data_IF_186572185102
#
_entry.id   IF_186572185102
#
_cell.length_a   1.000
_cell.length_b   1.000
_cell.length_c   1.000
_cell.angle_alpha   90.00
_cell.angle_beta   90.00
_cell.angle_gamma   90.00
#
_symmetry.space_group_name_H-M   'P 1'
#
loop_
_entity.id
_entity.type
_entity.pdbx_description
1 polymer ?
#
# COMPACT_ATOMS: atom_id res chain seq x y z
N UNK A 1 -4.81 -19.24 15.26
CA UNK A 1 -5.62 -18.52 14.59
C UNK A 1 -5.92 -19.46 13.63
N UNK A 2 -7.22 -19.98 13.31
CA UNK A 2 -7.17 -20.72 12.03
C UNK A 2 -8.60 -20.72 11.49
N UNK A 3 -9.29 -19.42 11.09
CA UNK A 3 -10.38 -18.47 10.68
C UNK A 3 -10.13 -17.97 10.16
N UNK A 4 -11.37 -17.47 8.98
CA UNK A 4 -10.78 -16.54 7.87
C UNK A 4 -10.58 -15.25 8.56
N UNK A 5 -9.70 -14.22 7.78
CA UNK A 5 -9.27 -12.88 8.47
C UNK A 5 -10.24 -12.02 7.42
N UNK A 6 -10.88 -10.73 7.73
CA UNK A 6 -11.83 -10.45 6.68
C UNK A 6 -11.38 -8.78 6.78
N UNK A 7 -10.34 -7.87 6.03
CA UNK A 7 -10.49 -6.51 6.06
C UNK A 7 -11.43 -6.18 5.40
N UNK A 8 -11.76 -4.75 5.64
CA UNK A 8 -12.82 -3.80 5.17
C UNK A 8 -12.61 -2.52 5.56
N UNK A 9 -12.33 -2.14 4.12
CA UNK A 9 -12.14 -0.60 4.19
C UNK A 9 -11.76 -0.05 2.38
N UNK A 10 -10.59 1.01 2.28
CA UNK A 10 -10.47 1.26 0.96
C UNK A 10 -8.95 0.94 0.47
N UNK A 11 -9.14 0.68 -0.88
CA UNK A 11 -7.68 0.75 -1.68
C UNK A 11 -7.32 1.90 -2.45
N UNK A 12 -6.26 2.46 -2.07
CA UNK A 12 -5.60 3.68 -2.65
C UNK A 12 -4.70 3.18 -3.93
N UNK A 13 -4.57 3.99 -4.75
CA UNK A 13 -3.19 4.46 -5.42
C UNK A 13 -2.57 5.15 -4.89
N UNK A 14 -1.70 4.95 -4.39
CA UNK A 14 -0.26 6.12 -4.28
C UNK A 14 1.03 6.33 -5.33
N UNK A 15 0.96 7.41 -5.79
CA UNK A 15 2.08 7.83 -6.05
C UNK A 15 2.63 8.31 -5.47
N UNK A 16 3.93 8.11 -5.36
CA UNK A 16 5.22 8.73 -4.71
C UNK A 16 6.39 9.06 -5.49
N UNK A 17 7.09 10.27 -5.30
CA UNK A 17 8.17 10.70 -6.10
C UNK A 17 9.39 9.71 -5.65
N UNK A 18 10.10 9.76 -6.55
CA UNK A 18 11.24 8.66 -6.19
C UNK A 18 11.91 9.16 -5.21
N UNK A 19 13.37 8.80 -4.29
CA UNK A 19 13.44 9.50 -3.24
C UNK A 19 14.18 10.28 -3.23
N UNK A 20 14.39 11.75 -2.54
CA UNK A 20 15.26 12.40 -2.53
C UNK A 20 14.52 13.75 -3.33
N UNK A 21 13.66 13.45 -4.48
CA UNK A 21 12.83 14.44 -5.17
C UNK A 21 11.44 14.99 -4.63
N UNK A 22 11.30 16.25 -4.84
CA UNK A 22 9.84 17.24 -4.88
C UNK A 22 9.24 17.10 -5.87
N UNK A 23 7.79 16.86 -5.84
CA UNK A 23 6.71 16.75 -7.02
C UNK A 23 6.76 17.42 -8.38
N UNK A 24 7.25 18.98 -7.87
CA UNK A 24 7.29 19.91 -9.16
C UNK A 24 8.34 19.67 -9.99
N UNK A 25 9.54 18.79 -9.91
CA UNK A 25 10.58 18.29 -10.35
C UNK A 25 11.05 16.81 -10.59
N UNK A 26 9.68 16.06 -10.11
CA UNK A 26 9.31 14.61 -10.46
C UNK A 26 9.14 14.08 -12.58
N UNK A 27 10.15 13.71 -13.20
CA UNK A 27 9.87 13.07 -14.39
C UNK A 27 8.83 12.07 -14.14
N UNK A 28 9.15 10.85 -13.00
CA UNK A 28 8.21 9.94 -12.99
C UNK A 28 7.37 9.74 -11.17
N UNK A 29 6.84 8.79 -11.26
CA UNK A 29 6.16 8.24 -9.99
C UNK A 29 5.71 7.39 -9.88
N UNK A 30 6.54 6.85 -8.74
CA UNK A 30 6.46 5.60 -8.19
C UNK A 30 4.88 4.59 -7.95
N UNK A 31 3.68 4.14 -8.24
CA UNK A 31 2.90 3.58 -8.27
C UNK A 31 2.98 2.38 -7.09
N UNK A 32 2.23 2.62 -6.04
CA UNK A 32 1.70 1.29 -5.26
C UNK A 32 0.04 1.26 -4.85
N UNK A 33 0.22 0.29 -4.52
CA UNK A 33 -1.20 -0.20 -3.84
C UNK A 33 -1.13 -0.13 -2.13
N UNK A 34 -2.15 0.33 -1.72
CA UNK A 34 -1.76 0.45 -0.41
C UNK A 34 -3.48 0.90 0.40
N UNK A 35 -3.30 0.81 1.48
CA UNK A 35 -4.98 0.90 1.88
C UNK A 35 -4.96 0.29 3.57
N UNK A 36 -5.22 1.15 4.76
CA UNK A 36 -4.75 0.70 6.10
C UNK A 36 -5.70 -0.90 6.13
N UNK A 37 -6.40 -1.11 6.40
CA UNK A 37 -7.08 -2.75 5.84
C UNK A 37 -6.55 -3.90 5.22
N UNK A 38 -5.92 -2.59 3.97
CA UNK A 38 -5.54 -3.81 2.46
C UNK A 38 -4.25 -4.26 3.10
N UNK A 39 -3.36 -3.17 4.08
CA UNK A 39 -1.80 -3.54 4.10
C UNK A 39 -2.12 -4.77 5.67
N UNK A 40 -2.67 -4.50 6.36
CA UNK A 40 -3.23 -5.55 7.17
C UNK A 40 -3.33 -6.96 6.88
N UNK A 41 -4.15 -7.08 5.96
CA UNK A 41 -4.74 -8.12 5.07
C UNK A 41 -3.69 -9.31 4.59
N UNK A 42 -2.66 -8.19 3.68
CA UNK A 42 -1.57 -8.44 3.18
C UNK A 42 -0.30 -9.02 4.15
N UNK A 43 -0.29 -8.11 5.22
CA UNK A 43 1.01 -8.59 6.53
C UNK A 43 0.65 -10.04 6.81
N UNK A 44 -1.00 -10.16 7.30
CA UNK A 44 -0.87 -11.18 7.79
C UNK A 44 -0.98 -12.21 6.80
N UNK A 45 -0.87 -12.54 5.43
CA UNK A 45 -0.70 -13.47 4.68
C UNK A 45 0.35 -13.52 4.57
N UNK A 46 1.51 -12.70 4.75
CA UNK A 46 2.91 -12.62 4.59
C UNK A 46 3.33 -13.25 5.81
N UNK A 47 2.76 -13.30 6.99
CA UNK A 47 3.45 -14.18 8.29
C UNK A 47 3.01 -15.39 8.25
N UNK A 48 2.01 -16.19 7.54
CA UNK A 48 2.03 -17.54 7.52
C UNK A 48 0.81 -18.13 8.70
#
# INVERSE_FOLDING_TARGET
>A
MTGPVVCFGEVMLRFATPAGRVIADAQSLDLTIGGAEANVGVALVAMG
#
